data_IF_597310025591
#
_entry.id   IF_597310025591
#
_cell.length_a   1.000
_cell.length_b   1.000
_cell.length_c   1.000
_cell.angle_alpha   90.00
_cell.angle_beta   90.00
_cell.angle_gamma   90.00
#
_symmetry.space_group_name_H-M   'P 1'
#
loop_
_entity.id
_entity.type
_entity.pdbx_description
1 polymer ?
#
# COMPACT_ATOMS: atom_id res chain seq x y z
N UNK A 1 -6.62 4.67 -11.16
CA UNK A 1 -6.13 5.61 -9.91
C UNK A 1 -6.68 4.59 -8.68
N UNK A 2 -8.38 4.59 -8.94
CA UNK A 2 -9.26 3.82 -7.82
C UNK A 2 -8.59 2.23 -7.63
N UNK A 3 -8.28 1.66 -8.79
CA UNK A 3 -7.49 -0.12 -8.36
C UNK A 3 -6.60 0.02 -7.14
N UNK A 4 -5.75 0.76 -7.12
CA UNK A 4 -4.72 0.73 -6.10
C UNK A 4 -5.23 0.69 -4.56
N UNK A 5 -5.90 1.84 -4.80
CA UNK A 5 -6.62 2.70 -3.14
C UNK A 5 -7.68 0.71 -2.88
N UNK A 6 -8.31 0.49 -3.89
CA UNK A 6 -8.89 -0.79 -3.34
C UNK A 6 -8.23 -1.68 -2.76
N UNK A 7 -7.22 -1.94 -3.91
CA UNK A 7 -6.27 -2.81 -2.99
C UNK A 7 -5.60 -2.43 -1.48
N UNK A 8 -5.62 -1.32 -1.47
CA UNK A 8 -4.70 -1.10 -0.16
C UNK A 8 -5.64 -1.23 0.82
N UNK A 9 -6.60 -1.09 0.57
CA UNK A 9 -7.67 -1.95 1.64
C UNK A 9 -7.87 -3.01 2.24
N UNK A 10 -7.37 -4.10 1.50
CA UNK A 10 -7.58 -5.60 1.30
C UNK A 10 -6.33 -5.84 2.30
N UNK A 11 -4.80 -5.20 1.01
CA UNK A 11 -3.68 -5.26 1.55
C UNK A 11 -3.18 -4.14 1.66
N UNK A 12 -2.54 -3.80 2.87
CA UNK A 12 -1.94 -2.35 3.53
C UNK A 12 -0.30 -1.76 3.30
N UNK A 13 -0.06 -3.52 2.91
CA UNK A 13 1.41 -3.23 2.38
C UNK A 13 1.67 -4.02 1.00
N UNK A 14 1.94 -3.18 -0.36
CA UNK A 14 2.15 -3.31 -1.21
C UNK A 14 3.22 -3.20 -1.66
N UNK A 15 3.88 -3.83 -2.81
CA UNK A 15 4.85 -3.69 -3.94
C UNK A 15 4.86 -4.26 -5.16
N UNK A 16 5.71 -3.96 -5.75
CA UNK A 16 5.99 -4.30 -7.61
C UNK A 16 5.13 -5.38 -7.81
N UNK A 17 5.93 -6.19 -7.59
CA UNK A 17 4.93 -7.65 -7.64
C UNK A 17 3.49 -8.00 -7.55
N UNK A 18 3.01 -7.49 -6.32
CA UNK A 18 1.59 -7.39 -5.75
C UNK A 18 1.03 -6.46 -6.80
N UNK A 19 1.51 -5.50 -7.51
CA UNK A 19 0.68 -4.67 -8.55
C UNK A 19 0.61 -4.67 -9.78
N UNK A 20 1.60 -5.88 -10.15
CA UNK A 20 2.00 -6.97 -11.27
C UNK A 20 0.45 -7.81 -11.18
N UNK A 21 0.68 -8.87 -10.29
CA UNK A 21 -0.20 -9.71 -9.88
C UNK A 21 -1.31 -9.55 -9.88
N UNK A 22 -1.87 -8.41 -9.13
CA UNK A 22 -3.64 -7.86 -8.47
C UNK A 22 -4.31 -7.47 -9.78
N UNK A 23 -2.99 -5.83 -10.45
CA UNK A 23 -3.28 -4.86 -11.13
C UNK A 23 -3.26 -4.76 -12.85
N UNK A 24 -2.41 -5.97 -13.00
CA UNK A 24 -1.37 -6.31 -14.58
C UNK A 24 -0.82 -4.68 -14.76
N UNK A 25 -0.07 -4.23 -13.33
CA UNK A 25 0.45 -2.77 -13.41
C UNK A 25 2.46 -3.26 -13.60
N UNK A 26 2.16 -2.64 -14.74
CA UNK A 26 4.09 -2.93 -15.04
C UNK A 26 4.74 -2.58 -13.86
N UNK A 27 6.01 -3.04 -13.13
CA UNK A 27 7.00 -3.11 -12.50
C UNK A 27 7.68 -2.14 -13.04
N UNK A 28 8.12 -2.03 -14.16
CA UNK A 28 9.01 -1.35 -14.56
C UNK A 28 8.59 0.73 -14.35
N UNK A 29 7.40 0.76 -14.34
CA UNK A 29 6.85 2.93 -14.07
C UNK A 29 6.03 2.74 -12.86
N UNK A 30 6.06 2.03 -11.57
CA UNK A 30 5.33 1.91 -10.29
C UNK A 30 5.06 3.54 -9.93
N UNK A 31 5.87 3.85 -10.41
CA UNK A 31 5.68 5.71 -9.85
C UNK A 31 4.47 6.30 -10.56
N UNK A 32 4.54 6.14 -11.92
CA UNK A 32 3.18 6.47 -13.00
C UNK A 32 1.82 6.27 -11.85
N UNK A 33 2.01 4.84 -10.76
CA UNK A 33 0.55 4.73 -9.94
C UNK A 33 0.62 5.06 -8.63
N UNK A 34 1.72 4.91 -7.77
CA UNK A 34 2.25 5.04 -6.62
C UNK A 34 2.37 6.42 -6.20
N UNK A 35 3.06 7.17 -6.89
CA UNK A 35 3.52 8.49 -6.66
C UNK A 35 2.40 9.20 -6.32
N UNK A 36 1.49 9.93 -7.07
CA UNK A 36 0.67 10.17 -6.51
C UNK A 36 -0.51 9.70 -5.23
N UNK A 37 -0.14 8.94 -5.01
CA UNK A 37 -0.71 8.08 -3.76
C UNK A 37 0.74 8.42 -2.73
N UNK A 38 1.58 8.31 -3.04
CA UNK A 38 2.46 9.13 -1.55
C UNK A 38 2.48 10.28 -2.01
N UNK A 39 2.70 10.76 -2.79
CA UNK A 39 2.58 12.28 -2.60
C UNK A 39 1.41 13.15 -1.80
N UNK A 40 0.34 12.29 -1.77
CA UNK A 40 -0.75 12.59 -1.28
C UNK A 40 -0.56 11.98 0.43
N UNK A 41 0.15 11.11 0.70
CA UNK A 41 0.44 11.01 2.08
C UNK A 41 -0.46 9.04 2.32
N UNK A 42 -0.95 9.05 1.32
CA UNK A 42 -2.20 7.79 1.07
C UNK A 42 -1.25 6.49 1.44
N UNK A 43 -0.10 6.51 0.81
CA UNK A 43 1.24 5.16 1.01
C UNK A 43 2.17 6.02 1.22
N UNK A 44 2.92 5.23 2.35
CA UNK A 44 4.59 5.63 2.61
C UNK A 44 5.57 4.36 2.01
N UNK A 45 6.52 4.97 1.44
CA UNK A 45 7.64 3.73 1.07
C UNK A 45 8.58 3.74 2.41
N UNK A 46 8.80 2.37 2.80
CA UNK A 46 9.44 1.82 3.82
C UNK A 46 10.20 0.97 3.53
N UNK A 47 11.00 1.14 2.50
CA UNK A 47 12.02 0.25 1.99
C UNK A 47 13.16 1.44 1.37
N UNK A 48 14.69 1.23 1.63
CA UNK A 48 15.72 2.17 1.85
C UNK A 48 16.21 1.81 0.43
N UNK A 49 15.96 0.86 -0.64
CA UNK A 49 16.71 0.36 -2.06
C UNK A 49 15.72 0.43 -3.28
N UNK A 50 16.62 0.99 -4.28
CA UNK A 50 16.33 1.39 -5.50
C UNK A 50 15.48 0.16 -6.15
N UNK A 51 15.33 -1.61 -5.75
CA UNK A 51 15.31 -1.94 -5.88
C UNK A 51 14.08 -2.56 -4.95
N UNK A 52 13.01 -3.52 -5.54
CA UNK A 52 11.90 -4.05 -4.38
C UNK A 52 11.59 -2.91 -3.19
N UNK A 53 11.02 -1.67 -3.77
CA UNK A 53 10.20 -0.83 -3.70
C UNK A 53 8.55 -1.54 -2.50
N UNK A 54 8.47 -1.03 -1.50
CA UNK A 54 7.69 -1.49 -1.15
C UNK A 54 6.77 -0.39 -0.21
N UNK A 55 5.56 0.27 -0.35
CA UNK A 55 4.99 1.09 0.21
C UNK A 55 3.48 0.47 1.00
N UNK A 56 3.72 1.28 2.30
CA UNK A 56 2.16 0.62 3.18
C UNK A 56 1.46 2.34 3.18
N UNK A 57 -0.08 1.43 3.70
CA UNK A 57 -0.81 2.60 3.78
C UNK A 57 -0.63 2.67 5.37
N UNK A 58 -0.72 3.68 6.23
CA UNK A 58 -0.13 4.12 7.50
C UNK A 58 -1.83 3.85 8.29
N UNK A 59 -2.97 4.90 7.49
CA UNK A 59 -4.13 4.85 7.77
C UNK A 59 -4.97 3.71 8.20
N UNK A 60 -4.56 2.65 6.93
CA UNK A 60 -5.40 1.58 7.15
C UNK A 60 -4.67 0.66 8.12
N UNK A 61 -3.64 0.52 8.50
CA UNK A 61 -2.81 -0.03 9.17
C UNK A 61 -3.33 0.27 10.83
N UNK A 62 -3.09 1.68 11.01
CA UNK A 62 -3.66 2.36 12.04
C UNK A 62 -5.20 1.96 12.10
N UNK A 63 -6.53 1.72 11.20
CA UNK A 63 -7.63 1.58 11.53
C UNK A 63 -7.67 -0.37 11.69
N UNK A 64 -6.64 -0.63 10.99
CA UNK A 64 -6.49 -2.15 11.63
C UNK A 64 -6.05 -2.63 13.07
N UNK A 65 -5.01 -1.82 13.88
CA UNK A 65 -4.51 -2.13 14.99
C UNK A 65 -5.78 -1.79 16.25
N UNK A 66 -6.37 -0.32 15.65
CA UNK A 66 -7.69 0.18 16.68
C UNK A 66 -8.62 -1.24 16.69
N UNK A 67 -8.81 -1.88 15.44
CA UNK A 67 -9.86 -2.96 15.02
C UNK A 67 -9.59 -4.12 16.62
N UNK A 68 -7.99 -4.27 15.86
CA UNK A 68 -7.42 -5.40 17.08
C UNK A 68 -7.38 -5.29 18.35
N UNK A 69 -7.04 -4.08 18.66
CA UNK A 69 -7.35 -3.42 20.17
C UNK A 69 -8.69 -3.62 20.90
N UNK A 70 -9.79 -3.00 20.03
CA UNK A 70 -11.13 -3.43 20.43
C UNK A 70 -11.36 -4.92 20.81
N UNK A 71 -11.04 -5.37 19.48
CA UNK A 71 -11.67 -7.04 19.84
C UNK A 71 -10.75 -8.14 21.08
N UNK A 72 -9.47 -7.37 20.78
CA UNK A 72 -8.93 -8.26 21.84
C UNK A 72 -9.12 -7.84 23.42
N UNK A 73 -9.85 -7.05 23.95
CA UNK A 73 -10.52 -6.56 25.05
C UNK A 73 -12.22 -7.38 25.46
N UNK A 74 -12.32 -8.65 25.02
CA UNK A 74 -13.52 -9.01 24.83
C UNK A 74 -12.86 -10.89 24.88
#
# INVERSE_FOLDING_TARGET
MWKVADLLTRRPVINGVLLRDELGISTDHPRRYIGPLAEAGIVVEFTDRARNRAWRAPEVLDALDDFAERAGRR
#
